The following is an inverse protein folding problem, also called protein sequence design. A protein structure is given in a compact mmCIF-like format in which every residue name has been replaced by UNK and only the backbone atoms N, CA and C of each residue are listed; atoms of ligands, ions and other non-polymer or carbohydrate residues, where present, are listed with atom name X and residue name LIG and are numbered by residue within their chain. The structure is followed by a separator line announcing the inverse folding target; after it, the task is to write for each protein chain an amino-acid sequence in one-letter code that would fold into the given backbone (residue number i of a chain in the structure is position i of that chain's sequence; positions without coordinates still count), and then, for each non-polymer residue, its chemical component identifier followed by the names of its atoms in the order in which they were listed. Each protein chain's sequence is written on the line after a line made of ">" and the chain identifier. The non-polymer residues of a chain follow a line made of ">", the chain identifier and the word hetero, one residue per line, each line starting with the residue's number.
data_IF_789979600122
#
_entry.id   IF_789979600122
#
_cell.length_a   1.000
_cell.length_b   1.000
_cell.length_c   1.000
_cell.angle_alpha   90.00
_cell.angle_beta   90.00
_cell.angle_gamma   90.00
#
_symmetry.space_group_name_H-M   'P 1'
#
loop_
_entity.id
_entity.type
_entity.pdbx_description
1 polymer ?
#
# COMPACT_ATOMS: atom_id res chain seq x y z
N UNK A 1 -16.61 10.86 -6.41
CA UNK A 1 -16.61 11.30 -4.98
C UNK A 1 -15.62 10.83 -5.07
N UNK A 2 -14.16 12.09 -4.66
CA UNK A 2 -12.64 11.82 -4.28
C UNK A 2 -12.98 11.33 -2.36
N UNK A 3 -12.45 9.80 -2.60
CA UNK A 3 -12.23 9.26 -1.16
C UNK A 3 -10.77 9.85 -0.67
N UNK A 4 -10.99 9.98 0.90
CA UNK A 4 -10.42 10.78 1.40
C UNK A 4 -9.12 10.71 1.57
N UNK A 5 -8.49 9.76 0.57
CA UNK A 5 -6.86 9.54 0.65
C UNK A 5 -6.48 8.61 2.04
N UNK A 6 -7.08 8.16 3.06
CA UNK A 6 -6.89 8.05 4.18
C UNK A 6 -6.68 5.77 3.82
N UNK A 7 -7.18 5.98 2.95
CA UNK A 7 -7.00 3.93 2.87
C UNK A 7 -5.97 3.74 2.92
N UNK A 8 -4.55 3.97 2.22
CA UNK A 8 -3.50 3.50 1.77
C UNK A 8 -2.58 4.00 3.35
N UNK A 9 -2.71 5.04 3.51
CA UNK A 9 -2.02 5.81 5.08
C UNK A 9 -2.26 4.68 5.73
N UNK A 10 -3.66 4.10 6.02
CA UNK A 10 -4.21 3.59 7.55
C UNK A 10 -3.24 2.10 7.08
N UNK A 11 -3.19 1.80 5.84
CA UNK A 11 -2.85 -0.15 5.57
C UNK A 11 -0.86 0.50 6.03
N UNK A 12 -0.13 1.80 5.53
CA UNK A 12 0.62 1.92 5.81
C UNK A 12 1.07 1.58 7.24
N UNK A 13 0.46 2.56 7.87
CA UNK A 13 0.47 2.42 9.66
C UNK A 13 0.22 1.31 10.12
N UNK A 14 -0.78 0.05 9.84
CA UNK A 14 -0.72 -1.13 9.79
C UNK A 14 0.52 -1.89 9.93
N UNK A 15 0.73 -1.54 8.84
CA UNK A 15 1.94 -3.22 7.92
C UNK A 15 3.34 -2.34 8.94
N UNK A 16 3.44 -0.97 9.39
CA UNK A 16 4.75 -0.57 9.96
C UNK A 16 4.50 -1.02 11.28
N UNK A 17 2.99 -1.46 12.13
CA UNK A 17 3.07 -1.88 13.24
C UNK A 17 3.52 -3.20 13.54
N UNK A 18 3.72 -4.00 12.69
CA UNK A 18 3.86 -5.53 12.04
C UNK A 18 5.04 -5.77 11.50
N UNK A 19 6.04 -4.50 12.39
CA UNK A 19 7.37 -4.79 11.31
C UNK A 19 7.32 -4.78 9.72
N UNK A 20 6.14 -4.94 9.26
CA UNK A 20 6.40 -4.76 8.25
C UNK A 20 6.88 -3.64 6.60
N UNK A 21 6.73 -4.11 5.61
CA UNK A 21 6.87 -3.26 4.46
C UNK A 21 5.67 -2.88 2.91
N UNK A 22 5.11 -1.80 2.90
CA UNK A 22 4.42 -1.65 1.94
C UNK A 22 5.23 -1.24 0.76
N UNK A 23 4.84 -1.42 -0.71
CA UNK A 23 5.61 -0.47 -2.21
C UNK A 23 4.66 -0.65 -2.91
N UNK A 24 4.75 0.33 -3.74
CA UNK A 24 3.55 0.27 -5.42
C UNK A 24 4.68 0.11 -6.21
N UNK A 25 4.34 -0.80 -7.02
CA UNK A 25 5.22 -0.82 -8.63
C UNK A 25 4.17 -0.43 -9.81
N UNK A 26 4.36 0.33 -11.03
CA UNK A 26 3.48 0.19 -12.25
C UNK A 26 3.07 -1.19 -12.97
N UNK A 27 1.95 -1.59 -12.58
CA UNK A 27 1.38 -2.94 -14.04
C UNK A 27 1.69 -2.62 -15.37
N UNK A 28 1.93 -3.98 -16.01
CA UNK A 28 2.12 -3.39 -17.86
C UNK A 28 0.19 -4.39 -18.12
N UNK A 29 -0.33 -3.81 -18.91
CA UNK A 29 -0.19 -2.34 -19.58
C UNK A 29 -0.50 -0.99 -19.12
N UNK A 30 -1.30 -1.38 -17.77
CA UNK A 30 -1.73 -0.28 -16.90
C UNK A 30 -2.22 -0.65 -15.56
N UNK A 31 -1.78 0.19 -14.21
CA UNK A 31 -2.21 -0.16 -13.34
C UNK A 31 -1.09 0.01 -12.09
N UNK A 32 -1.18 -0.23 -10.84
CA UNK A 32 -0.24 -0.29 -9.74
C UNK A 32 -0.88 -1.93 -9.09
N UNK A 33 0.36 -2.17 -8.78
CA UNK A 33 0.84 -3.41 -7.79
C UNK A 33 0.93 -3.17 -6.93
N UNK A 34 0.55 -3.58 -5.27
CA UNK A 34 0.72 -2.96 -3.73
C UNK A 34 1.17 -4.32 -3.48
N UNK A 35 2.06 -4.25 -3.10
CA UNK A 35 3.38 -5.31 -2.61
C UNK A 35 3.59 -5.22 -0.73
N UNK A 36 2.86 -6.20 -0.01
CA UNK A 36 2.99 -5.82 1.22
C UNK A 36 3.69 -6.95 1.62
N UNK A 37 4.71 -7.07 2.70
CA UNK A 37 5.86 -7.74 3.47
C UNK A 37 5.59 -8.14 4.69
N UNK A 38 5.48 -8.68 5.27
CA UNK A 38 5.73 -9.00 6.75
C UNK A 38 7.47 -9.78 7.31
N UNK A 39 7.84 -9.75 8.34
CA UNK A 39 8.88 -10.15 8.67
C UNK A 39 8.52 -11.29 10.33
#
# INVERSE_FOLDING_TARGET
>A
TKGTGLGLFIVSQAVKKHQGKVSVSSNKPKGSVFTITFR
#
